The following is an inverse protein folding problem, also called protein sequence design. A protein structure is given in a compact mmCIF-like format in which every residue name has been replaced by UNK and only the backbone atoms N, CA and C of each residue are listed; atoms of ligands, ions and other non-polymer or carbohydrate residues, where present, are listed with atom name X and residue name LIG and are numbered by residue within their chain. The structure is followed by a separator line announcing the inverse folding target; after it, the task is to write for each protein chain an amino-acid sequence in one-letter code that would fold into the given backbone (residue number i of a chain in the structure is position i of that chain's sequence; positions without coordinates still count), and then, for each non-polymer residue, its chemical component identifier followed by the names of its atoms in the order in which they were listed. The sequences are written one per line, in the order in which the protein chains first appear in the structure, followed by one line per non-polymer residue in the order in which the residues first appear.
data_IF_822665214928
#
_entry.id   IF_822665214928
#
_cell.length_a   1.000
_cell.length_b   1.000
_cell.length_c   1.000
_cell.angle_alpha   90.00
_cell.angle_beta   90.00
_cell.angle_gamma   90.00
#
_symmetry.space_group_name_H-M   'P 1'
#
loop_
_entity.id
_entity.type
_entity.pdbx_description
1 polymer ?
#
# COMPACT_ATOMS: atom_id res chain seq x y z
N UNK A 1 -24.97 26.96 10.42
CA UNK A 1 -25.04 26.36 8.81
C UNK A 1 -25.61 25.03 8.58
N UNK A 2 -26.12 24.77 7.53
CA UNK A 2 -27.20 23.59 6.88
C UNK A 2 -26.13 22.40 7.31
N UNK A 3 -26.01 21.52 8.41
CA UNK A 3 -25.94 20.15 8.02
C UNK A 3 -26.85 19.77 7.39
N UNK A 4 -26.17 19.62 5.59
CA UNK A 4 -25.98 18.75 4.48
C UNK A 4 -26.34 17.04 5.25
N UNK A 5 -27.18 16.48 5.43
CA UNK A 5 -27.25 15.54 5.41
C UNK A 5 -26.81 14.45 4.02
N UNK A 6 -25.54 14.25 3.57
CA UNK A 6 -24.77 13.93 3.17
C UNK A 6 -25.11 12.41 3.84
N UNK A 7 -25.10 11.24 2.92
CA UNK A 7 -24.95 10.07 2.75
C UNK A 7 -23.52 9.61 3.52
N UNK A 8 -23.35 8.87 4.42
CA UNK A 8 -22.02 8.90 5.28
C UNK A 8 -20.88 7.95 4.10
N UNK A 9 -21.20 7.46 3.14
CA UNK A 9 -20.48 6.96 2.24
C UNK A 9 -20.12 8.27 0.69
N UNK A 10 -20.91 9.07 0.80
CA UNK A 10 -20.85 10.81 0.01
C UNK A 10 -19.80 11.05 0.57
N UNK A 11 -19.80 11.48 2.07
CA UNK A 11 -18.38 11.99 2.76
C UNK A 11 -17.19 11.12 3.02
N UNK A 12 -17.18 9.71 3.25
CA UNK A 12 -16.05 9.07 2.62
C UNK A 12 -15.84 9.38 1.28
N UNK A 13 -16.60 9.41 0.26
CA UNK A 13 -15.83 9.63 -1.51
C UNK A 13 -14.91 11.12 -1.10
N UNK A 14 -15.93 11.70 -0.88
CA UNK A 14 -15.55 13.33 -0.97
C UNK A 14 -13.99 13.40 -0.11
N UNK A 15 -13.45 12.50 0.71
CA UNK A 15 -12.55 12.76 1.68
C UNK A 15 -11.24 11.89 1.01
N UNK A 16 -11.48 11.12 0.10
CA UNK A 16 -10.86 10.06 -0.78
C UNK A 16 -10.63 11.08 -2.04
N UNK A 17 -11.69 11.67 -2.60
CA UNK A 17 -11.08 12.59 -3.93
C UNK A 17 -10.00 13.58 -3.25
N UNK A 18 -10.03 14.10 -2.09
CA UNK A 18 -9.63 15.20 -1.58
C UNK A 18 -8.31 14.48 -1.83
N UNK A 19 -7.64 13.74 -0.94
CA UNK A 19 -6.49 12.61 -0.49
C UNK A 19 -5.98 12.50 -1.83
N UNK A 20 -6.87 11.56 -2.82
CA UNK A 20 -6.11 11.49 -4.19
C UNK A 20 -5.37 12.70 -4.81
N UNK A 21 -5.94 13.55 -4.94
CA UNK A 21 -5.85 14.80 -5.50
C UNK A 21 -4.20 15.63 -4.45
N UNK A 22 -4.25 15.31 -3.65
CA UNK A 22 -3.19 15.88 -2.89
C UNK A 22 -1.83 15.17 -2.81
N UNK A 23 -1.88 13.56 -3.04
CA UNK A 23 -0.91 12.63 -3.51
C UNK A 23 -1.06 12.53 -4.94
N UNK A 24 -1.61 13.69 -6.17
CA UNK A 24 -0.94 13.74 -7.31
C UNK A 24 -2.01 13.02 -8.26
N UNK A 25 -2.98 12.22 -7.79
CA UNK A 25 -3.91 11.38 -8.58
C UNK A 25 -4.89 12.54 -9.41
N UNK A 26 -5.70 12.16 -10.82
CA UNK A 26 -6.26 13.26 -11.00
C UNK A 26 -7.67 12.52 -11.06
N UNK A 27 -8.67 12.77 -10.29
CA UNK A 27 -9.99 12.19 -10.04
C UNK A 27 -10.60 12.70 -11.46
N UNK A 28 -11.25 11.60 -12.08
CA UNK A 28 -12.57 11.72 -13.02
C UNK A 28 -13.60 10.86 -12.69
N UNK A 29 -14.95 11.15 -13.23
CA UNK A 29 -15.64 10.19 -13.55
C UNK A 29 -15.90 9.69 -14.34
N UNK A 30 -16.74 8.37 -14.55
CA UNK A 30 -16.39 7.44 -16.13
C UNK A 30 -17.12 8.24 -16.53
N UNK A 31 -17.62 9.22 -17.04
CA UNK A 31 -18.36 9.97 -18.51
C UNK A 31 -17.19 10.84 -19.10
N UNK A 32 -15.94 10.80 -18.20
CA UNK A 32 -15.30 11.56 -18.68
C UNK A 32 -13.37 11.23 -18.94
N UNK A 33 -14.06 10.24 -18.91
CA UNK A 33 -12.11 9.47 -18.73
C UNK A 33 -11.63 9.67 -19.86
N UNK A 34 -10.16 10.01 -19.39
CA UNK A 34 -9.16 10.90 -19.99
C UNK A 34 -7.91 10.34 -19.37
N UNK A 35 -7.47 9.07 -19.54
CA UNK A 35 -6.34 8.29 -18.89
C UNK A 35 -4.35 8.79 -19.40
N UNK A 36 -5.07 9.60 -20.43
CA UNK A 36 -3.72 10.69 -20.56
C UNK A 36 -3.68 12.00 -19.97
N UNK A 37 -4.48 12.20 -18.99
CA UNK A 37 -4.78 13.86 -18.56
C UNK A 37 -3.57 14.00 -17.76
N UNK A 38 -2.70 12.63 -16.76
CA UNK A 38 -1.49 12.89 -16.32
C UNK A 38 -1.03 11.21 -16.18
N UNK A 39 0.34 11.67 -14.86
CA UNK A 39 0.68 10.46 -14.86
C UNK A 39 -0.03 9.14 -14.10
N UNK A 40 -1.46 9.41 -13.26
CA UNK A 40 -2.31 8.93 -12.42
C UNK A 40 -3.40 9.74 -12.33
N UNK A 41 -4.37 8.45 -12.70
CA UNK A 41 -5.74 8.85 -13.25
C UNK A 41 -6.61 7.78 -12.43
N UNK A 42 -7.74 8.51 -11.69
CA UNK A 42 -8.27 7.88 -10.05
C UNK A 42 -9.68 7.79 -11.13
N UNK A 43 -10.27 6.66 -11.51
CA UNK A 43 -11.98 6.78 -12.25
C UNK A 43 -13.16 6.02 -11.25
N UNK A 44 -13.79 7.24 -10.94
CA UNK A 44 -14.60 6.55 -10.01
C UNK A 44 -15.53 5.95 -11.08
N UNK A 45 -16.76 4.73 -9.95
CA UNK A 45 -17.57 3.78 -10.50
C UNK A 45 -17.42 3.31 -11.78
N UNK A 46 -15.57 2.69 -11.72
CA UNK A 46 -15.52 2.22 -12.98
C UNK A 46 -15.99 0.12 -13.00
N UNK A 47 -16.73 0.42 -13.84
CA UNK A 47 -17.20 -1.34 -14.17
C UNK A 47 -16.35 -2.56 -14.29
N UNK A 48 -16.08 -3.50 -13.70
CA UNK A 48 -15.38 -4.40 -13.46
C UNK A 48 -16.30 -5.65 -13.60
N UNK A 49 -15.73 -6.35 -14.08
CA UNK A 49 -16.36 -7.98 -14.43
C UNK A 49 -17.33 -8.63 -12.77
N UNK A 50 -16.88 -7.98 -11.97
CA UNK A 50 -17.74 -8.17 -10.59
C UNK A 50 -18.42 -7.44 -10.16
N UNK A 51 -18.55 -6.64 -10.60
CA UNK A 51 -19.28 -5.22 -10.62
C UNK A 51 -18.60 -4.32 -10.38
N UNK A 52 -19.48 -3.06 -9.86
CA UNK A 52 -18.68 -1.51 -10.37
C UNK A 52 -17.58 -0.99 -8.36
N UNK A 53 -16.16 -1.05 -9.14
CA UNK A 53 -15.54 -0.75 -8.29
C UNK A 53 -15.40 1.06 -7.46
N UNK A 54 -15.54 1.52 -6.83
CA UNK A 54 -16.05 2.86 -5.85
C UNK A 54 -14.52 3.57 -6.73
N UNK A 55 -13.26 3.38 -7.18
CA UNK A 55 -12.48 3.85 -7.82
C UNK A 55 -11.18 2.92 -8.38
N UNK A 56 -11.42 2.64 -9.76
CA UNK A 56 -9.79 2.20 -10.86
C UNK A 56 -8.36 3.17 -10.80
N UNK A 57 -7.53 2.60 -10.24
CA UNK A 57 -6.22 3.69 -10.35
C UNK A 57 -6.03 3.20 -11.69
N UNK A 58 -5.13 4.05 -12.67
CA UNK A 58 -4.54 4.31 -14.47
C UNK A 58 -3.18 4.84 -13.63
N UNK A 59 -2.04 3.95 -14.03
CA UNK A 59 -0.72 4.62 -14.39
C UNK A 59 -0.28 4.81 -15.56
N UNK A 60 -0.03 5.58 -16.48
CA UNK A 60 0.31 5.38 -18.27
C UNK A 60 -0.34 4.84 -18.56
N UNK A 61 -1.86 5.36 -18.41
CA UNK A 61 -3.08 4.43 -19.33
C UNK A 61 -3.26 3.21 -18.85
N UNK A 62 -2.48 2.63 -17.98
CA UNK A 62 -3.04 0.52 -17.43
C UNK A 62 -3.63 0.91 -16.49
N UNK A 63 -4.89 0.17 -15.74
CA UNK A 63 -5.12 -0.11 -14.17
C UNK A 63 -3.93 -1.02 -13.85
N UNK A 64 -3.67 -0.68 -12.67
CA UNK A 64 -2.84 -1.10 -11.63
C UNK A 64 -3.33 -1.27 -10.27
N UNK A 65 -4.90 -0.41 -9.79
CA UNK A 65 -5.64 -0.90 -8.70
C UNK A 65 -6.58 -0.40 -8.41
N UNK A 66 -7.51 -0.82 -7.32
CA UNK A 66 -8.24 -0.31 -6.72
C UNK A 66 -8.74 0.35 -5.60
N UNK A 67 -9.86 0.99 -5.11
CA UNK A 67 -10.08 1.55 -3.74
C UNK A 67 -11.44 1.20 -3.81
N UNK A 68 -11.95 0.84 -2.48
CA UNK A 68 -12.79 0.47 -1.83
C UNK A 68 -13.54 1.42 -1.13
N UNK A 69 -14.41 2.17 -1.39
CA UNK A 69 -15.20 3.16 0.17
C UNK A 69 -16.03 2.60 0.86
N UNK A 70 -15.87 2.81 2.34
CA UNK A 70 -16.50 2.51 3.57
C UNK A 70 -16.85 3.25 4.57
N UNK A 71 -17.97 2.81 5.20
CA UNK A 71 -18.42 4.19 5.96
C UNK A 71 -17.58 4.00 6.69
N UNK A 72 -17.71 5.64 8.09
CA UNK A 72 -16.33 5.59 8.66
C UNK A 72 -16.66 4.46 9.88
N UNK A 73 -17.73 5.06 10.29
CA UNK A 73 -18.26 3.04 11.56
C UNK A 73 -17.29 2.01 11.20
N UNK A 74 -17.08 1.22 9.86
CA UNK A 74 -16.87 0.16 9.41
C UNK A 74 -15.24 0.11 9.26
N UNK A 75 -14.27 1.34 9.95
CA UNK A 75 -12.87 1.40 10.02
C UNK A 75 -12.66 0.52 10.74
N UNK A 76 -13.00 -0.34 11.94
CA UNK A 76 -12.78 -0.84 12.43
C UNK A 76 -12.79 -2.21 12.32
N UNK A 77 -13.75 -2.43 11.52
CA UNK A 77 -14.02 -4.01 10.54
C UNK A 77 -13.43 -4.16 8.88
N UNK A 78 -12.24 -3.42 8.91
CA UNK A 78 -11.88 -3.19 7.22
C UNK A 78 -11.43 -4.51 7.00
N UNK A 79 -10.72 -5.06 7.99
CA UNK A 79 -10.08 -6.66 7.82
C UNK A 79 -11.05 -7.44 7.12
N UNK A 80 -12.48 -7.31 7.31
CA UNK A 80 -13.46 -8.54 6.95
C UNK A 80 -13.89 -7.65 5.32
N UNK A 81 -13.66 -6.50 5.24
CA UNK A 81 -13.53 -6.26 3.77
C UNK A 81 -12.33 -6.23 2.42
N UNK A 82 -11.65 -6.69 3.14
CA UNK A 82 -9.70 -7.57 2.62
C UNK A 82 -10.45 -8.50 1.12
N UNK A 83 -11.21 -9.34 1.73
CA UNK A 83 -11.55 -10.25 0.98
C UNK A 83 -12.44 -9.37 -0.27
N UNK A 84 -12.91 -8.70 -0.44
CA UNK A 84 -14.29 -7.83 -1.57
C UNK A 84 -13.17 -7.11 -2.25
N UNK A 85 -11.76 -6.45 -1.29
CA UNK A 85 -10.95 -6.06 -2.25
C UNK A 85 -10.00 -6.94 -3.10
N UNK A 86 -9.67 -8.16 -2.72
CA UNK A 86 -9.31 -9.06 -3.48
C UNK A 86 -9.76 -9.49 -4.78
N UNK A 87 -11.19 -9.60 -4.61
CA UNK A 87 -11.75 -10.00 -5.58
C UNK A 87 -11.88 -8.76 -6.83
N UNK A 88 -11.99 -7.34 -6.28
CA UNK A 88 -12.04 -6.63 -7.47
C UNK A 88 -10.50 -6.70 -7.94
N UNK A 89 -9.56 -6.83 -6.84
CA UNK A 89 -8.16 -7.06 -7.75
C UNK A 89 -7.88 -7.64 -8.57
N UNK A 90 -8.84 -9.10 -8.63
CA UNK A 90 -8.59 -10.45 -9.34
C UNK A 90 -9.72 -9.90 -10.71
N UNK A 91 -10.34 -9.11 -10.84
CA UNK A 91 -11.37 -9.13 -11.54
C UNK A 91 -11.11 -8.30 -13.04
N UNK A 92 -11.68 -8.42 -14.09
CA UNK A 92 -11.49 -8.60 -15.08
C UNK A 92 -12.04 -7.03 -15.76
N UNK A 93 -11.24 -6.37 -16.24
CA UNK A 93 -11.90 -4.79 -16.41
C UNK A 93 -12.37 -4.86 -18.20
N UNK A 94 -13.62 -5.12 -17.99
CA UNK A 94 -14.65 -5.00 -19.79
C UNK A 94 -14.17 -4.48 -20.57
N UNK A 95 -12.95 -3.23 -20.74
CA UNK A 95 -12.44 -2.52 -21.60
C UNK A 95 -11.11 -2.54 -22.18
N UNK A 96 -10.31 -3.12 -21.32
CA UNK A 96 -9.27 -3.67 -20.63
C UNK A 96 -8.56 -4.93 -20.63
N UNK A 97 -7.66 -5.47 -21.35
CA UNK A 97 -7.21 -6.65 -21.56
C UNK A 97 -6.82 -7.64 -19.72
N UNK A 98 -7.75 -8.23 -19.19
CA UNK A 98 -7.16 -9.09 -18.36
C UNK A 98 -5.94 -8.91 -17.59
N UNK A 99 -5.53 -7.69 -17.34
CA UNK A 99 -4.68 -7.86 -16.24
C UNK A 99 -5.02 -7.73 -14.94
N UNK A 100 -4.67 -8.50 -13.97
CA UNK A 100 -4.64 -9.08 -12.27
C UNK A 100 -4.30 -7.00 -11.66
N UNK A 101 -4.97 -6.60 -11.17
CA UNK A 101 -5.06 -5.11 -10.27
C UNK A 101 -4.00 -5.65 -8.81
N UNK A 102 -2.91 -5.28 -8.98
CA UNK A 102 -2.21 -5.45 -7.88
C UNK A 102 -2.30 -4.63 -6.64
N UNK A 103 -2.60 -3.80 -6.71
CA UNK A 103 -2.71 -2.61 -5.53
C UNK A 103 -4.01 -2.54 -4.89
N UNK A 104 -4.42 -3.13 -4.13
CA UNK A 104 -5.89 -2.51 -3.14
C UNK A 104 -5.95 -1.84 -2.30
N UNK A 105 -7.00 -0.62 -2.31
CA UNK A 105 -6.84 0.17 -1.14
C UNK A 105 -8.67 -0.15 -0.60
N UNK A 106 -8.67 0.07 0.86
CA UNK A 106 -10.58 0.18 1.51
C UNK A 106 -9.87 0.99 2.52
N UNK A 107 -10.34 2.19 2.16
CA UNK A 107 -10.43 3.42 2.77
C UNK A 107 -12.35 4.48 3.09
N UNK A 108 -12.25 4.47 4.56
CA UNK A 108 -13.17 5.64 5.16
C UNK A 108 -13.38 6.66 4.72
N UNK A 109 -12.30 7.12 4.04
CA UNK A 109 -11.53 8.63 4.35
C UNK A 109 -10.99 9.26 5.14
N UNK A 110 -10.97 8.37 6.26
CA UNK A 110 -10.07 8.55 7.78
C UNK A 110 -9.08 7.47 7.63
N UNK A 111 -9.23 5.92 7.66
CA UNK A 111 -8.70 5.10 7.86
C UNK A 111 -8.23 4.64 6.43
N UNK A 112 -7.09 4.55 6.01
CA UNK A 112 -6.62 3.73 4.81
C UNK A 112 -5.88 2.66 4.80
N UNK A 113 -6.53 1.58 4.76
CA UNK A 113 -5.69 0.04 4.43
C UNK A 113 -5.20 -0.74 2.97
N UNK A 114 -4.44 -0.57 3.05
CA UNK A 114 -3.36 -0.86 1.45
C UNK A 114 -3.18 -2.53 1.42
N UNK A 115 -3.35 -3.30 0.30
CA UNK A 115 -2.52 -4.44 0.03
C UNK A 115 -2.09 -4.58 -1.42
N UNK A 116 -0.88 -5.04 -1.32
CA UNK A 116 -0.19 -5.37 -2.90
C UNK A 116 -0.08 -6.64 -2.44
N UNK A 117 -0.63 -7.22 -3.52
CA UNK A 117 -0.83 -8.53 -4.24
C UNK A 117 0.37 -9.00 -4.61
N UNK A 118 1.26 -8.62 -5.39
CA UNK A 118 2.70 -8.64 -6.01
C UNK A 118 3.62 -9.25 -4.57
N UNK A 119 3.29 -9.29 -3.41
CA UNK A 119 3.80 -9.40 -1.91
C UNK A 119 3.82 -10.98 -2.33
N UNK A 120 4.71 -11.57 -2.22
CA UNK A 120 4.53 -13.64 -1.59
C UNK A 120 3.75 -13.69 -0.59
N UNK A 121 3.22 -12.79 0.40
CA UNK A 121 2.51 -13.03 1.33
C UNK A 121 1.49 -11.85 1.30
N UNK A 122 0.20 -11.91 0.96
CA UNK A 122 -0.26 -10.21 0.61
C UNK A 122 -1.08 -9.87 2.11
N UNK A 123 -0.64 -8.70 2.95
CA UNK A 123 -1.27 -8.48 4.17
C UNK A 123 -1.88 -6.87 3.72
N UNK A 124 -2.43 -7.02 4.29
CA UNK A 124 -3.69 -5.48 4.81
C UNK A 124 -2.81 -4.32 5.70
N UNK A 125 -2.00 -3.37 5.95
CA UNK A 125 -1.57 -2.46 6.46
C UNK A 125 -2.59 -1.23 6.18
N UNK A 126 -1.98 -0.49 7.54
CA UNK A 126 -2.99 0.75 7.84
C UNK A 126 -1.48 1.59 6.84
N UNK A 127 -2.50 2.88 5.74
CA UNK A 127 -1.20 3.66 5.43
C UNK A 127 -1.93 4.72 5.58
N UNK A 128 -0.86 6.12 6.29
CA UNK A 128 -1.91 7.39 6.37
C UNK A 128 -2.28 8.49 5.24
N UNK A 129 -1.78 7.72 4.10
CA UNK A 129 -2.20 8.56 2.76
C UNK A 129 -2.24 7.16 1.53
N UNK A 130 -2.77 8.08 0.29
CA UNK A 130 -2.55 6.80 -0.94
C UNK A 130 -0.74 7.06 -1.28
N UNK A 131 -0.69 6.49 -1.90
CA UNK A 131 0.73 6.10 -2.65
C UNK A 131 0.60 7.04 -4.00
N UNK A 132 1.22 7.77 -4.27
CA UNK A 132 1.61 8.64 -5.30
C UNK A 132 1.95 7.75 -6.56
N UNK A 133 1.46 8.28 -7.95
CA UNK A 133 1.30 7.21 -9.08
C UNK A 133 2.37 6.61 -9.19
N UNK A 134 3.82 7.59 -9.40
CA UNK A 134 5.08 7.30 -9.52
C UNK A 134 5.41 6.51 -8.36
N UNK A 135 5.20 6.34 -7.07
CA UNK A 135 5.58 5.34 -6.41
C UNK A 135 5.01 3.86 -6.91
N UNK A 136 4.03 4.05 -7.03
CA UNK A 136 3.18 2.53 -7.94
C UNK A 136 3.58 1.67 -9.15
N UNK A 137 4.03 2.84 -9.62
CA UNK A 137 4.45 2.71 -11.09
C UNK A 137 5.97 2.13 -10.46
N UNK A 138 6.69 2.93 -10.03
CA UNK A 138 7.66 2.23 -10.01
C UNK A 138 8.07 0.70 -8.98
N UNK A 139 6.56 0.40 -8.41
CA UNK A 139 6.76 -0.92 -8.00
C UNK A 139 6.36 -1.30 -8.68
N UNK A 140 5.67 -1.55 -10.08
CA UNK A 140 5.43 -2.37 -10.83
C UNK A 140 6.48 -2.68 -11.93
N UNK A 141 7.34 -1.39 -12.09
CA UNK A 141 8.73 -1.87 -12.81
C UNK A 141 9.63 -2.80 -12.33
N UNK A 142 9.59 -2.70 -10.81
CA UNK A 142 10.43 -3.37 -9.86
C UNK A 142 9.97 -5.39 -10.34
N UNK A 143 10.88 -5.67 -11.10
CA UNK A 143 10.51 -7.13 -11.25
C UNK A 143 10.54 -7.81 -9.85
N UNK A 144 10.71 -7.80 -8.23
CA UNK A 144 10.80 -8.38 -6.85
C UNK A 144 9.54 -7.39 -6.20
N UNK A 145 8.85 -7.93 -5.82
CA UNK A 145 8.06 -6.78 -4.42
C UNK A 145 9.31 -6.60 -3.38
N UNK A 146 8.81 -5.12 -2.93
CA UNK A 146 9.46 -4.60 -1.84
C UNK A 146 9.84 -5.98 -0.59
N UNK A 147 8.90 -6.79 -0.38
CA UNK A 147 9.33 -7.76 0.69
C UNK A 147 9.98 -8.87 0.41
N UNK A 148 10.15 -9.19 -1.26
CA UNK A 148 11.07 -10.34 -2.08
C UNK A 148 12.70 -10.06 -1.81
N UNK A 149 12.50 -8.96 -2.03
CA UNK A 149 13.77 -7.67 -2.12
C UNK A 149 14.52 -7.86 -0.70
N UNK A 150 13.45 -8.13 1.00
CA UNK A 150 14.50 -8.25 2.04
C UNK A 150 15.17 -10.14 1.89
N UNK A 151 14.93 -11.08 1.02
CA UNK A 151 15.79 -12.30 0.91
C UNK A 151 16.83 -11.46 0.30
N UNK A 152 17.33 -10.83 -0.06
CA UNK A 152 18.51 -10.13 -0.82
C UNK A 152 19.25 -9.24 0.04
N UNK A 153 18.84 -9.35 1.68
CA UNK A 153 19.60 -8.45 2.27
C UNK A 153 20.83 -8.72 2.54
N UNK A 154 21.59 -8.07 2.01
CA UNK A 154 23.45 -8.14 2.15
C UNK A 154 23.89 -8.52 4.02
N UNK A 155 24.77 -9.28 3.90
CA UNK A 155 25.06 -9.88 5.36
C UNK A 155 25.52 -8.72 6.14
N UNK A 156 25.51 -8.71 7.40
CA UNK A 156 25.76 -7.50 8.35
C UNK A 156 27.37 -7.75 8.59
N UNK A 157 27.73 -6.72 8.16
CA UNK A 157 29.24 -5.61 8.27
C UNK A 157 29.14 -5.86 10.13
N UNK A 158 29.89 -6.54 10.21
CA UNK A 158 29.97 -6.92 12.07
C UNK A 158 30.66 -5.66 12.87
N UNK A 159 31.84 -5.53 11.63
CA UNK A 159 32.78 -4.40 12.76
C UNK A 159 32.25 -3.42 13.09
N UNK A 160 32.76 -2.79 14.66
CA UNK A 160 32.11 -1.99 15.42
C UNK A 160 30.68 -2.35 16.03
N UNK A 161 30.17 -3.29 15.45
CA UNK A 161 29.11 -4.19 16.55
C UNK A 161 29.38 -4.93 18.00
N UNK A 162 28.51 -4.83 18.99
CA UNK A 162 28.85 -5.70 20.03
C UNK A 162 28.05 -7.27 19.72
N UNK A 163 28.14 -8.19 20.23
CA UNK A 163 27.30 -9.63 20.34
C UNK A 163 26.40 -9.15 20.02
N UNK A 164 25.71 -8.28 21.49
CA UNK A 164 24.21 -8.36 21.20
C UNK A 164 23.32 -7.97 20.19
N UNK A 165 23.96 -6.48 19.82
CA UNK A 165 23.48 -5.87 18.57
C UNK A 165 23.80 -6.87 17.45
N UNK A 166 24.75 -7.56 17.24
CA UNK A 166 24.66 -8.06 15.76
C UNK A 166 23.58 -9.28 16.03
N UNK A 167 23.56 -10.21 17.17
CA UNK A 167 22.41 -11.15 17.57
C UNK A 167 20.99 -10.25 17.53
N UNK A 168 20.82 -9.60 18.08
CA UNK A 168 19.49 -8.59 17.46
C UNK A 168 19.23 -8.17 15.96
N UNK A 169 20.25 -7.95 15.43
CA UNK A 169 20.31 -7.32 13.94
C UNK A 169 19.80 -9.09 12.96
N UNK A 170 20.10 -9.90 13.32
CA UNK A 170 20.41 -10.78 12.66
C UNK A 170 18.97 -11.85 12.81
N UNK A 171 18.38 -11.38 13.89
CA UNK A 171 17.60 -12.14 14.57
C UNK A 171 16.37 -11.74 13.73
N UNK A 172 16.38 -10.09 13.64
CA UNK A 172 15.41 -8.66 13.16
C UNK A 172 15.54 -9.53 11.73
N UNK A 173 16.53 -9.49 10.76
CA UNK A 173 16.74 -10.21 9.58
C UNK A 173 15.88 -11.38 9.27
N UNK A 174 16.17 -12.21 10.01
CA UNK A 174 15.54 -13.68 10.05
C UNK A 174 13.71 -13.38 10.08
N UNK A 175 13.90 -12.88 11.12
CA UNK A 175 12.26 -12.34 11.43
C UNK A 175 11.59 -11.79 10.10
N UNK A 176 12.13 -10.77 9.70
CA UNK A 176 11.55 -10.46 7.85
C UNK A 176 11.69 -11.12 7.00
N UNK A 177 12.84 -11.96 6.83
CA UNK A 177 12.49 -12.96 5.89
C UNK A 177 11.24 -13.90 6.21
N UNK A 178 11.31 -14.31 6.88
CA UNK A 178 9.94 -15.49 7.43
C UNK A 178 8.99 -14.37 7.62
N UNK A 179 8.79 -13.46 7.09
CA UNK A 179 7.33 -12.73 6.51
C UNK A 179 6.75 -12.72 8.07
N UNK A 180 7.38 -12.07 9.10
CA UNK A 180 7.00 -11.95 10.22
C UNK A 180 6.48 -10.33 10.27
N UNK A 181 5.13 -9.81 10.34
CA UNK A 181 4.82 -8.46 10.93
C UNK A 181 5.22 -7.51 11.55
N UNK A 182 5.50 -8.09 12.96
CA UNK A 182 6.36 -7.14 14.22
C UNK A 182 7.32 -8.40 14.75
N UNK A 183 8.03 -7.76 15.20
CA UNK A 183 9.11 -8.36 15.63
C UNK A 183 9.67 -7.43 17.14
N UNK A 184 9.62 -7.88 18.86
CA UNK A 184 10.61 -7.16 19.45
C UNK A 184 11.35 -7.38 19.75
N UNK A 185 12.69 -6.24 20.25
CA UNK A 185 13.99 -6.28 20.45
C UNK A 185 14.29 -5.84 21.83
N UNK A 186 14.72 -6.63 23.13
CA UNK A 186 14.46 -6.52 24.32
C UNK A 186 16.03 -6.20 24.15
N UNK A 187 16.79 -5.22 24.91
CA UNK A 187 18.26 -4.93 25.03
C UNK A 187 18.33 -4.36 26.69
N UNK A 188 19.56 -4.12 27.10
CA UNK A 188 20.21 -4.05 28.31
C UNK A 188 19.97 -2.33 27.98
N UNK A 189 20.21 -1.42 28.92
CA UNK A 189 20.54 0.01 29.32
C UNK A 189 21.83 0.36 29.12
N UNK A 190 22.23 1.10 28.05
CA UNK A 190 24.12 1.07 27.73
C UNK A 190 24.49 -0.09 26.81
N UNK A 191 23.41 -1.09 26.11
CA UNK A 191 23.87 -1.99 25.20
C UNK A 191 24.28 -0.93 23.78
N UNK A 192 23.75 -0.05 23.52
CA UNK A 192 23.82 0.71 22.55
C UNK A 192 22.08 0.59 21.48
N UNK A 193 21.00 0.20 22.20
CA UNK A 193 19.72 0.00 21.16
C UNK A 193 19.64 1.08 20.04
N UNK A 194 19.65 2.57 20.59
CA UNK A 194 19.62 3.46 19.34
C UNK A 194 20.69 3.03 17.68
N UNK A 195 21.80 2.98 18.42
CA UNK A 195 22.26 2.13 17.36
C UNK A 195 22.14 1.20 16.43
N UNK A 196 21.59 -0.05 17.30
CA UNK A 196 21.16 -1.06 16.38
C UNK A 196 20.32 -0.90 15.69
N UNK A 197 19.15 0.18 16.20
CA UNK A 197 17.51 0.55 15.19
C UNK A 197 18.52 1.51 14.60
N UNK A 198 19.02 2.22 14.26
CA UNK A 198 20.02 3.10 13.35
C UNK A 198 20.75 2.37 12.21
N UNK A 199 21.17 1.40 12.68
CA UNK A 199 22.04 0.34 11.64
C UNK A 199 21.16 -0.24 11.04
N UNK A 200 20.10 -0.69 11.71
CA UNK A 200 18.84 -1.74 11.10
C UNK A 200 18.29 -1.23 10.00
N UNK A 201 17.83 0.19 10.27
CA UNK A 201 16.63 0.85 9.44
C UNK A 201 17.66 1.48 8.42
N UNK A 202 19.12 1.75 8.41
CA UNK A 202 20.25 2.03 7.22
C UNK A 202 20.36 0.88 6.50
N UNK A 203 20.24 -0.02 6.73
CA UNK A 203 20.04 -1.41 5.89
C UNK A 203 19.04 -1.46 5.24
N UNK A 204 18.00 -1.36 5.89
CA UNK A 204 16.70 -1.39 4.91
C UNK A 204 16.34 0.13 3.79
N UNK A 205 16.70 1.06 4.45
CA UNK A 205 16.82 1.96 3.32
C UNK A 205 17.86 1.59 2.35
N UNK A 206 18.86 1.24 2.33
CA UNK A 206 20.01 0.64 1.42
C UNK A 206 19.29 -0.12 0.78
N UNK A 207 18.52 -0.91 1.24
CA UNK A 207 18.63 -2.24 0.36
C UNK A 207 16.78 -1.52 -0.99
N UNK A 208 16.31 -0.46 -0.01
CA UNK A 208 15.20 0.23 -1.30
C UNK A 208 15.92 0.84 -2.15
N UNK A 209 17.06 1.67 -1.90
CA UNK A 209 17.96 2.10 -2.91
C UNK A 209 18.29 1.69 -4.45
N UNK A 210 18.69 0.07 -4.31
CA UNK A 210 19.57 -0.38 -5.12
C UNK A 210 18.14 -1.28 -5.70
#
# INVERSE_FOLDING_TARGET
MPVTNQNPEQIARDSIDKQLTECGWIVQGIKQINLKAGPGVAVREYQTDVGPADYVLFIEGKPCGVIEAKRIEEGHRMSVHELQGEDYSKASLKHLKNEPLPFVYLSTGEITRFVDFTDPKPRGREVFTFHRPETLLKWQKNEKSLRERLYDLPELKTQGLRDCQITAINNLDKSLKENRPRALIQMATGSGKTFTAITFIYRLLKLNWM
#
